data_IF_416987690772
#
_entry.id   IF_416987690772
#
_cell.length_a   1.000
_cell.length_b   1.000
_cell.length_c   1.000
_cell.angle_alpha   90.00
_cell.angle_beta   90.00
_cell.angle_gamma   90.00
#
_symmetry.space_group_name_H-M   'P 1'
#
loop_
_entity.id
_entity.type
_entity.pdbx_description
1 polymer ?
#
# COMPACT_ATOMS: atom_id res chain seq x y z
N UNK A 1 0.43 -21.22 26.53
CA UNK A 1 2.28 -20.79 26.31
C UNK A 1 3.24 -21.24 25.42
N UNK A 2 3.16 -22.10 24.82
CA UNK A 2 4.44 -22.08 24.02
C UNK A 2 4.03 -21.76 22.56
N UNK A 3 3.20 -22.20 22.42
CA UNK A 3 2.10 -21.73 20.98
C UNK A 3 1.80 -20.18 20.67
N UNK A 4 1.57 -19.26 21.85
CA UNK A 4 1.63 -18.05 22.24
C UNK A 4 2.83 -17.26 21.77
N UNK A 5 3.54 -17.95 22.74
CA UNK A 5 4.92 -17.34 22.77
C UNK A 5 5.61 -17.27 21.38
N UNK A 6 5.34 -18.59 20.95
CA UNK A 6 5.92 -18.35 19.41
C UNK A 6 5.11 -17.40 18.73
N UNK A 7 3.72 -17.27 18.94
CA UNK A 7 3.32 -15.90 18.02
C UNK A 7 3.69 -14.86 18.71
N UNK A 8 3.62 -14.62 20.03
CA UNK A 8 4.50 -13.11 19.92
C UNK A 8 6.19 -12.89 19.63
N UNK A 9 6.44 -13.98 19.40
CA UNK A 9 8.11 -13.90 18.93
C UNK A 9 8.32 -14.04 17.49
N UNK A 10 7.19 -14.64 17.00
CA UNK A 10 7.28 -14.18 15.35
C UNK A 10 6.87 -12.77 14.88
N UNK A 11 5.66 -12.49 15.66
CA UNK A 11 5.40 -10.95 15.60
C UNK A 11 6.75 -9.93 16.37
N UNK A 12 7.61 -10.83 16.63
CA UNK A 12 8.79 -10.20 17.09
C UNK A 12 10.10 -9.72 16.18
N UNK A 13 9.69 -10.15 15.20
CA UNK A 13 10.21 -9.43 14.14
C UNK A 13 10.31 -8.33 13.69
N UNK A 14 11.15 -7.37 14.37
CA UNK A 14 11.23 -6.17 14.99
C UNK A 14 10.86 -5.28 13.74
N UNK A 15 10.49 -6.05 12.49
CA UNK A 15 10.73 -5.09 11.21
C UNK A 15 9.34 -4.08 11.59
N UNK A 16 8.67 -3.30 10.63
CA UNK A 16 8.31 -2.13 11.30
C UNK A 16 6.39 -2.73 10.54
N UNK A 17 5.87 -2.93 11.79
CA UNK A 17 3.95 -2.95 11.39
C UNK A 17 3.65 -1.84 10.61
N UNK A 18 2.96 -2.53 9.06
CA UNK A 18 2.74 -1.49 7.99
C UNK A 18 1.46 0.03 8.56
N UNK A 19 2.20 1.23 8.23
CA UNK A 19 1.61 2.04 8.92
C UNK A 19 0.02 2.18 7.89
N UNK A 20 0.57 2.09 6.67
CA UNK A 20 -0.35 2.70 6.22
C UNK A 20 -1.94 1.97 6.26
N UNK A 21 -1.80 0.64 6.50
CA UNK A 21 -3.06 0.20 7.10
C UNK A 21 -4.08 0.48 8.49
N UNK A 22 -2.98 1.06 9.22
CA UNK A 22 -3.50 1.84 10.68
C UNK A 22 -3.86 3.14 10.21
N UNK A 23 -3.19 3.77 9.18
CA UNK A 23 -3.41 5.07 8.75
C UNK A 23 -4.80 5.55 7.80
N UNK A 24 -4.86 4.44 7.05
CA UNK A 24 -6.46 3.95 6.39
C UNK A 24 -7.25 3.85 7.35
N UNK A 25 -7.42 3.20 7.92
CA UNK A 25 -8.65 2.29 8.69
C UNK A 25 -8.78 3.83 10.13
N UNK A 26 -7.87 4.73 10.70
CA UNK A 26 -8.00 5.94 10.74
C UNK A 26 -9.05 7.13 10.41
N UNK A 27 -8.17 7.07 8.91
CA UNK A 27 -8.75 7.67 7.82
C UNK A 27 -10.06 7.74 7.70
N UNK A 28 -10.85 6.59 7.48
CA UNK A 28 -11.95 6.22 7.38
C UNK A 28 -12.79 6.44 8.97
N UNK A 29 -12.45 6.18 9.87
CA UNK A 29 -13.07 6.35 11.13
C UNK A 29 -12.90 8.18 10.99
N UNK A 30 -12.21 8.96 10.37
CA UNK A 30 -11.97 10.82 11.00
C UNK A 30 -13.37 10.68 9.70
N UNK A 31 -13.33 10.39 8.83
CA UNK A 31 -14.60 10.90 7.62
C UNK A 31 -15.54 10.39 8.24
N UNK A 32 -16.19 9.25 8.68
CA UNK A 32 -16.99 9.01 9.12
C UNK A 32 -17.34 9.80 10.36
N UNK A 33 -16.26 10.94 11.22
CA UNK A 33 -16.74 12.00 12.57
C UNK A 33 -17.18 12.66 11.49
N UNK A 34 -16.73 13.43 10.29
CA UNK A 34 -17.05 14.94 9.68
C UNK A 34 -18.29 14.76 9.05
N UNK A 35 -18.99 13.10 8.52
CA UNK A 35 -20.06 13.22 7.43
C UNK A 35 -20.42 11.54 7.89
N UNK A 36 -21.46 11.65 8.56
CA UNK A 36 -22.29 10.17 9.37
C UNK A 36 -22.31 9.30 8.02
N UNK A 37 -22.60 10.34 6.44
CA UNK A 37 -22.99 9.22 5.54
C UNK A 37 -22.38 8.99 4.73
N UNK A 38 -20.85 8.58 4.91
CA UNK A 38 -19.76 8.02 3.90
C UNK A 38 -19.77 6.60 3.97
N UNK A 39 -20.90 5.75 3.87
CA UNK A 39 -21.15 4.31 3.44
C UNK A 39 -21.16 3.95 2.46
N UNK A 40 -19.60 3.63 1.68
CA UNK A 40 -19.17 2.99 0.75
C UNK A 40 -19.36 1.86 0.45
N UNK A 41 -20.27 1.06 1.51
CA UNK A 41 -19.74 0.04 1.74
C UNK A 41 -21.45 -0.70 1.07
N UNK A 42 -21.40 -1.60 -0.12
CA UNK A 42 -22.19 -1.93 -0.98
C UNK A 42 -22.38 -3.48 -0.70
N UNK A 43 -23.44 -3.92 -0.51
CA UNK A 43 -23.79 -5.66 -0.89
C UNK A 43 -23.94 -6.41 -2.18
N UNK A 44 -24.04 -5.31 -3.00
CA UNK A 44 -24.83 -5.70 -4.06
C UNK A 44 -24.14 -6.09 -5.07
N UNK A 45 -23.94 -6.68 -6.02
CA UNK A 45 -22.83 -7.23 -7.23
C UNK A 45 -22.82 -6.51 -8.34
N UNK A 46 -22.18 -5.92 -8.58
CA UNK A 46 -21.40 -5.18 -10.00
C UNK A 46 -21.68 -6.04 -11.29
N UNK A 47 -21.52 -5.59 -12.09
CA UNK A 47 -20.89 -6.31 -13.64
C UNK A 47 -19.67 -5.81 -14.01
N UNK A 48 -18.46 -6.47 -13.18
CA UNK A 48 -17.56 -5.69 -13.43
C UNK A 48 -16.58 -6.18 -15.02
N UNK A 49 -17.42 -7.08 -15.68
CA UNK A 49 -16.89 -7.38 -17.44
C UNK A 49 -17.27 -5.91 -17.69
N UNK A 50 -18.63 -5.48 -17.87
CA UNK A 50 -18.94 -4.82 -18.87
C UNK A 50 -18.48 -3.49 -18.50
N UNK A 51 -18.08 -2.86 -17.66
CA UNK A 51 -17.28 -1.69 -16.54
C UNK A 51 -16.09 -1.77 -17.33
N UNK A 52 -15.14 -3.20 -17.48
CA UNK A 52 -13.77 -3.52 -18.04
C UNK A 52 -13.63 -2.95 -19.40
N UNK A 53 -15.33 -3.31 -19.53
CA UNK A 53 -14.78 -3.45 -21.75
C UNK A 53 -15.48 -1.47 -21.83
N UNK A 54 -15.82 -1.05 -20.96
CA UNK A 54 -16.27 0.42 -20.99
C UNK A 54 -15.47 0.91 -20.92
N UNK A 55 -14.29 0.83 -19.98
CA UNK A 55 -12.84 1.26 -19.77
C UNK A 55 -12.37 1.02 -21.06
N UNK A 56 -12.21 -0.20 -21.20
CA UNK A 56 -11.13 -0.31 -22.63
C UNK A 56 -11.80 0.55 -23.79
N UNK A 57 -12.78 0.60 -24.27
CA UNK A 57 -13.28 1.36 -25.17
C UNK A 57 -13.83 2.99 -24.98
N UNK A 58 -13.01 3.47 -23.85
CA UNK A 58 -13.15 5.05 -23.06
C UNK A 58 -11.10 4.67 -23.49
N UNK A 59 -10.18 4.13 -23.55
CA UNK A 59 -9.07 4.03 -23.85
C UNK A 59 -8.09 4.13 -22.32
N UNK A 60 -8.98 3.62 -21.32
CA UNK A 60 -8.63 3.37 -19.84
C UNK A 60 -7.73 2.46 -19.65
N UNK A 61 -6.36 2.69 -19.20
CA UNK A 61 -5.04 1.56 -19.28
C UNK A 61 -5.96 0.26 -18.30
N UNK A 62 -5.42 -0.70 -19.09
CA UNK A 62 -5.99 -2.35 -18.12
C UNK A 62 -5.10 -1.96 -16.74
N UNK A 63 -5.47 -2.36 -15.77
CA UNK A 63 -5.12 -2.33 -14.49
C UNK A 63 -5.24 -1.12 -13.82
N UNK A 64 -5.64 -0.09 -14.52
CA UNK A 64 -5.71 1.37 -13.69
C UNK A 64 -6.52 1.10 -11.92
N UNK A 65 -7.77 0.69 -12.43
CA UNK A 65 -8.79 0.68 -11.55
C UNK A 65 -8.20 -1.30 -11.05
N UNK A 66 -7.67 -0.29 -9.90
CA UNK A 66 -6.73 -1.93 -8.91
C UNK A 66 -8.33 -2.49 -8.24
N UNK A 67 -7.88 -4.38 -8.09
CA UNK A 67 -8.82 -5.19 -7.21
C UNK A 67 -8.03 -4.95 -5.93
N UNK A 68 -8.69 -4.71 -4.84
CA UNK A 68 -9.07 -4.98 -3.63
C UNK A 68 -8.51 -5.75 -3.11
N UNK A 69 -7.25 -6.80 -2.72
CA UNK A 69 -7.11 -8.02 -2.24
C UNK A 69 -6.32 -7.93 -0.68
N UNK A 70 -6.87 -8.49 0.31
CA UNK A 70 -5.92 -8.46 1.45
C UNK A 70 -5.80 -7.50 2.16
N UNK A 71 -5.40 -7.14 2.95
CA UNK A 71 -5.10 -5.94 3.50
C UNK A 71 -4.53 -5.11 3.00
N UNK A 72 -4.48 -4.87 1.80
CA UNK A 72 -3.74 -3.50 1.10
C UNK A 72 -4.81 -2.25 1.26
N UNK A 73 -5.22 -1.63 2.57
CA UNK A 73 -6.12 -0.54 2.79
C UNK A 73 -5.63 0.89 2.55
N UNK A 74 -3.78 0.67 2.02
CA UNK A 74 -3.36 1.83 0.92
C UNK A 74 -4.07 1.91 -0.26
N UNK A 75 -4.52 1.12 -0.08
CA UNK A 75 -5.16 1.02 -2.24
C UNK A 75 -6.39 1.71 -2.34
N UNK A 76 -6.96 2.17 -1.16
CA UNK A 76 -8.36 3.01 -0.79
C UNK A 76 -7.63 4.40 -0.91
N UNK A 77 -6.22 4.73 -1.17
CA UNK A 77 -6.23 6.03 -1.35
C UNK A 77 -5.85 6.39 -2.84
N UNK A 78 -5.32 5.50 -3.11
CA UNK A 78 -4.59 5.69 -4.56
C UNK A 78 -5.99 5.48 -5.76
N UNK A 79 -7.43 4.62 -5.22
CA UNK A 79 -8.26 4.25 -5.86
C UNK A 79 -9.10 5.48 -5.86
N UNK A 80 -9.08 6.42 -4.60
CA UNK A 80 -9.92 7.52 -5.02
C UNK A 80 -9.61 8.94 -5.19
N UNK A 81 -8.14 8.52 -5.49
CA UNK A 81 -7.50 9.65 -6.81
C UNK A 81 -7.67 9.50 -7.94
N UNK A 82 -7.85 7.88 -8.43
CA UNK A 82 -8.55 7.71 -9.48
C UNK A 82 -9.92 7.73 -9.43
N UNK A 83 -10.90 7.36 -8.97
CA UNK A 83 -12.18 7.89 -8.92
C UNK A 83 -12.77 9.37 -9.40
N UNK A 84 -11.38 10.14 -8.44
CA UNK A 84 -11.88 11.18 -8.85
C UNK A 84 -11.74 11.69 -10.17
N UNK A 85 -10.48 11.69 -10.59
CA UNK A 85 -9.79 11.59 -12.05
C UNK A 85 -10.92 11.02 -13.33
N UNK A 86 -11.46 10.10 -13.17
CA UNK A 86 -12.85 9.72 -14.11
C UNK A 86 -13.71 9.91 -13.93
N UNK A 87 -14.37 10.60 -12.97
CA UNK A 87 -15.63 11.41 -12.06
C UNK A 87 -16.50 10.76 -13.55
N UNK A 88 -16.31 11.81 -14.44
CA UNK A 88 -17.12 12.08 -15.27
C UNK A 88 -17.36 10.62 -16.43
N UNK A 89 -16.20 10.30 -16.69
CA UNK A 89 -16.66 8.59 -17.18
C UNK A 89 -17.05 7.84 -16.25
N UNK A 90 -17.09 7.18 -15.17
CA UNK A 90 -17.51 6.62 -14.03
C UNK A 90 -19.43 7.08 -14.36
N UNK A 91 -19.62 8.24 -13.86
CA UNK A 91 -20.85 8.82 -13.93
C UNK A 91 -21.64 8.42 -14.93
N UNK A 92 -21.18 8.83 -16.41
CA UNK A 92 -21.59 8.10 -17.22
C UNK A 92 -22.19 6.78 -17.81
N UNK A 93 -20.94 5.42 -17.36
CA UNK A 93 -20.89 4.38 -17.24
C UNK A 93 -22.63 4.12 -16.15
N UNK A 94 -22.33 5.01 -15.13
CA UNK A 94 -23.37 4.72 -13.88
C UNK A 94 -25.05 4.89 -14.19
N UNK A 95 -25.32 6.15 -15.22
CA UNK A 95 -26.31 6.51 -15.72
C UNK A 95 -26.85 5.46 -16.78
N UNK A 96 -26.01 4.95 -17.64
CA UNK A 96 -26.10 4.01 -18.59
C UNK A 96 -26.84 2.73 -18.16
N UNK A 97 -26.25 1.90 -16.84
CA UNK A 97 -26.70 1.46 -16.18
C UNK A 97 -27.69 1.31 -14.91
N UNK A 98 -28.75 2.15 -15.06
CA UNK A 98 -29.48 2.19 -13.91
C UNK A 98 -29.95 1.30 -13.49
N UNK A 99 -30.21 0.21 -13.95
CA UNK A 99 -30.99 -1.42 -13.69
C UNK A 99 -30.14 -1.66 -12.94
N UNK A 100 -29.09 -1.84 -12.53
CA UNK A 100 -28.28 -2.09 -11.82
C UNK A 100 -28.46 -1.33 -10.58
N UNK A 101 -28.84 -2.32 -9.19
CA UNK A 101 -29.27 -1.59 -8.18
C UNK A 101 -27.84 -0.55 -7.44
N UNK A 102 -26.80 -1.58 -7.47
CA UNK A 102 -25.39 -0.89 -6.94
C UNK A 102 -25.24 0.02 -7.98
N UNK A 103 -25.68 0.38 -9.40
CA UNK A 103 -25.41 1.47 -10.23
C UNK A 103 -25.78 2.61 -9.74
N UNK A 104 -27.59 2.54 -9.28
CA UNK A 104 -27.88 3.45 -8.93
C UNK A 104 -27.24 4.12 -7.69
N UNK A 105 -26.89 3.27 -6.91
CA UNK A 105 -26.48 3.65 -5.18
C UNK A 105 -25.35 4.44 -5.69
N UNK A 106 -24.36 3.55 -5.94
CA UNK A 106 -22.68 4.40 -6.59
C UNK A 106 -23.38 5.49 -7.56
N UNK A 107 -24.17 5.94 -7.85
CA UNK A 107 -24.29 7.53 -9.04
C UNK A 107 -24.98 8.32 -8.08
N UNK A 108 -25.79 7.83 -7.12
CA UNK A 108 -26.14 8.64 -5.97
C UNK A 108 -24.87 9.22 -5.03
N UNK A 109 -24.27 8.35 -4.66
CA UNK A 109 -23.00 8.85 -4.05
C UNK A 109 -21.68 9.74 -4.63
N UNK A 110 -21.95 9.37 -5.91
CA UNK A 110 -21.08 9.83 -6.60
C UNK A 110 -21.30 11.24 -7.41
N UNK A 111 -22.52 11.36 -6.62
CA UNK A 111 -23.62 12.91 -7.01
C UNK A 111 -23.61 13.88 -6.15
N UNK A 112 -22.94 13.50 -4.74
CA UNK A 112 -23.31 14.38 -3.56
C UNK A 112 -21.56 14.65 -3.88
N UNK A 113 -21.70 16.23 -3.49
CA UNK A 113 -20.25 16.88 -3.82
C UNK A 113 -19.47 16.41 -2.44
N UNK A 114 -20.23 16.36 -1.16
CA UNK A 114 -19.17 15.82 0.05
C UNK A 114 -18.75 14.76 -0.05
N UNK A 115 -18.93 13.22 -1.02
CA UNK A 115 -18.54 12.29 -1.60
C UNK A 115 -17.13 12.48 -2.31
N UNK A 116 -17.81 13.77 -3.29
CA UNK A 116 -16.52 13.77 -3.76
C UNK A 116 -15.20 14.42 -3.41
N UNK A 117 -15.53 15.50 -2.60
CA UNK A 117 -14.66 16.15 -1.66
C UNK A 117 -14.10 15.24 -0.97
N UNK A 118 -14.41 14.20 -0.06
CA UNK A 118 -13.61 13.52 1.00
C UNK A 118 -13.11 12.25 -0.19
N UNK A 119 -13.34 11.80 -1.23
CA UNK A 119 -12.44 11.27 -2.15
C UNK A 119 -10.86 12.09 -2.43
N UNK A 120 -11.22 13.03 -3.18
CA UNK A 120 -10.41 13.89 -3.20
C UNK A 120 -9.07 14.22 -2.60
N UNK A 121 -9.95 14.46 -0.98
CA UNK A 121 -8.82 14.54 0.55
C UNK A 121 -8.20 13.02 0.18
N UNK A 122 -8.62 12.03 -0.16
CA UNK A 122 -7.69 10.80 0.29
C UNK A 122 -6.96 10.74 -0.65
N UNK A 123 -7.74 10.69 -1.75
CA UNK A 123 -6.74 11.13 -3.04
C UNK A 123 -5.22 11.97 -3.07
N UNK A 124 -5.53 12.69 -2.36
CA UNK A 124 -4.42 14.35 -2.07
C UNK A 124 -3.35 13.12 -0.93
N UNK A 125 -3.71 12.73 0.07
CA UNK A 125 -2.90 11.99 1.15
C UNK A 125 -2.24 10.68 0.40
N UNK A 126 -3.22 9.94 -0.89
CA UNK A 126 -2.61 9.10 -1.92
C UNK A 126 -1.82 9.58 -2.57
N UNK A 127 -1.46 10.80 -2.91
CA UNK A 127 -0.36 10.82 -3.57
C UNK A 127 0.70 11.43 -2.92
N UNK A 128 0.73 12.61 -1.89
CA UNK A 128 1.73 13.19 -1.04
C UNK A 128 2.14 12.27 0.00
N UNK A 129 1.44 11.21 0.44
CA UNK A 129 2.01 10.79 1.51
C UNK A 129 2.28 9.44 1.44
N UNK A 130 1.22 8.60 1.59
CA UNK A 130 0.85 7.04 1.12
C UNK A 130 1.42 6.56 -0.30
N UNK A 131 1.60 7.11 -1.32
CA UNK A 131 2.29 6.65 -2.34
C UNK A 131 3.60 6.62 -2.55
N UNK A 132 4.09 7.65 -2.15
CA UNK A 132 5.49 8.16 -1.55
C UNK A 132 6.45 7.06 -0.75
N UNK A 133 5.58 6.77 0.29
CA UNK A 133 5.90 5.77 1.59
C UNK A 133 5.81 4.64 0.78
N UNK A 134 4.64 4.00 -0.24
CA UNK A 134 5.04 2.83 -0.75
C UNK A 134 5.86 2.75 -2.00
N UNK A 135 6.86 3.61 -2.44
CA UNK A 135 7.70 3.64 -3.46
C UNK A 135 9.17 3.80 -2.83
N UNK A 136 9.28 4.44 -1.79
CA UNK A 136 10.42 4.61 -1.22
C UNK A 136 10.62 3.62 -0.06
N UNK A 137 9.78 3.37 0.80
CA UNK A 137 9.99 2.57 1.80
C UNK A 137 9.62 1.30 1.44
N UNK A 138 8.39 0.61 1.02
CA UNK A 138 7.89 -0.64 0.74
C UNK A 138 8.44 -1.33 -0.28
N UNK A 139 8.84 -0.63 -1.89
CA UNK A 139 9.57 -1.34 -2.77
C UNK A 139 11.14 -0.46 -2.71
N UNK A 140 11.83 -0.47 -1.66
CA UNK A 140 12.94 0.15 -1.22
C UNK A 140 13.96 0.83 -2.43
N UNK A 141 13.10 1.30 -3.61
CA UNK A 141 13.91 2.15 -4.15
C UNK A 141 14.89 2.70 -4.31
N UNK A 142 15.46 2.72 -2.68
CA UNK A 142 16.76 3.25 -2.97
C UNK A 142 17.76 2.39 -1.89
N UNK A 143 17.17 1.22 -1.84
CA UNK A 143 17.65 0.05 -1.38
C UNK A 143 18.54 0.19 -0.50
N UNK A 144 17.82 0.78 1.05
CA UNK A 144 18.24 1.28 2.29
C UNK A 144 18.33 0.09 3.20
N UNK A 145 18.70 0.41 4.21
CA UNK A 145 18.43 -0.80 4.78
C UNK A 145 17.81 -0.33 6.29
N UNK A 146 17.29 -1.14 7.23
CA UNK A 146 15.91 -0.99 8.08
C UNK A 146 16.29 0.70 8.73
N UNK A 147 17.80 0.40 9.51
CA UNK A 147 18.33 1.79 10.34
C UNK A 147 18.29 2.80 9.71
N UNK A 148 18.88 3.02 8.22
CA UNK A 148 19.06 3.89 7.19
C UNK A 148 17.43 4.87 7.12
N UNK A 149 16.58 4.29 7.31
CA UNK A 149 15.22 4.81 6.82
C UNK A 149 15.00 6.15 8.68
N UNK A 150 15.86 5.77 9.35
CA UNK A 150 15.26 6.53 10.31
C UNK A 150 15.51 8.06 10.21
N UNK A 151 16.64 8.68 9.82
CA UNK A 151 16.24 10.35 9.40
C UNK A 151 15.53 10.34 7.88
N UNK A 152 15.02 9.32 7.38
CA UNK A 152 13.94 9.77 6.55
C UNK A 152 12.17 10.14 7.33
N UNK A 153 12.08 9.06 8.51
CA UNK A 153 11.17 8.81 8.93
C UNK A 153 11.10 10.38 9.86
N UNK A 154 12.24 10.88 10.39
CA UNK A 154 12.14 11.99 11.31
C UNK A 154 12.17 13.28 10.11
N UNK A 155 12.27 13.09 9.17
CA UNK A 155 12.00 13.97 7.93
C UNK A 155 10.79 14.13 7.57
N UNK A 156 9.99 12.98 7.33
CA UNK A 156 8.30 12.57 6.84
C UNK A 156 7.56 13.24 8.31
N UNK A 157 8.00 12.98 9.49
CA UNK A 157 7.38 13.50 10.63
C UNK A 157 7.37 14.90 10.88
N UNK A 158 8.36 15.87 10.38
CA UNK A 158 8.54 17.32 10.47
C UNK A 158 7.82 17.97 9.27
N UNK A 159 7.99 17.19 8.19
CA UNK A 159 7.04 17.46 7.22
C UNK A 159 5.68 17.64 7.31
N UNK A 160 4.87 16.77 7.94
CA UNK A 160 3.36 15.99 8.40
C UNK A 160 3.31 17.45 9.19
N UNK A 161 4.22 17.80 10.68
CA UNK A 161 3.94 18.24 11.34
C UNK A 161 3.91 19.88 10.74
N UNK A 162 4.39 20.58 9.96
CA UNK A 162 3.71 21.55 8.88
C UNK A 162 2.86 21.43 8.38
N UNK A 163 2.42 20.02 7.62
CA UNK A 163 1.35 20.18 7.06
C UNK A 163 -0.22 20.31 7.74
N UNK A 164 -0.24 19.44 9.08
CA UNK A 164 -0.85 20.26 10.42
C UNK A 164 -1.05 21.53 10.41
N UNK A 165 0.06 22.27 10.85
CA UNK A 165 -0.17 23.74 11.17
C UNK A 165 -1.06 24.39 9.80
N UNK A 166 -0.76 23.73 8.63
CA UNK A 166 -0.78 24.78 7.29
C UNK A 166 -1.51 23.61 6.22
N UNK A 167 -2.68 22.99 6.97
CA UNK A 167 -3.81 21.47 6.03
C UNK A 167 -4.14 22.15 4.63
N UNK A 168 -4.12 23.63 4.08
CA UNK A 168 -3.79 24.20 2.55
C UNK A 168 -2.65 23.93 1.61
N UNK A 169 -2.00 23.52 2.72
CA UNK A 169 -0.65 23.79 1.74
C UNK A 169 -0.07 22.62 0.89
N UNK A 170 -0.50 21.70 1.30
CA UNK A 170 -1.27 20.49 0.45
C UNK A 170 -1.41 20.49 -1.30
N UNK A 171 -2.51 21.39 -1.38
CA UNK A 171 -2.72 22.06 -2.08
C UNK A 171 -1.68 22.06 -3.41
N UNK A 172 -0.68 23.05 -3.30
CA UNK A 172 0.23 23.40 -3.63
C UNK A 172 1.47 23.43 -3.99
N UNK A 173 1.63 22.00 -3.11
CA UNK A 173 2.92 21.65 -2.55
C UNK A 173 3.25 20.94 -4.08
N UNK A 174 5.09 21.14 -4.20
CA UNK A 174 5.49 20.59 -5.67
C UNK A 174 6.16 19.49 -5.00
N UNK A 175 6.66 19.02 -3.92
CA UNK A 175 7.26 18.11 -3.03
C UNK A 175 5.94 16.91 -2.29
N UNK A 176 6.79 15.54 -2.43
CA UNK A 176 6.20 14.72 -1.42
C UNK A 176 6.19 15.33 0.26
N UNK A 177 5.66 14.11 1.02
CA UNK A 177 6.35 13.77 2.74
C UNK A 177 7.61 13.48 2.76
N UNK A 178 8.48 13.18 2.10
CA UNK A 178 10.03 12.73 1.96
C UNK A 178 10.40 14.18 1.02
N UNK A 179 9.96 15.24 0.78
CA UNK A 179 10.59 15.97 -0.01
C UNK A 179 10.97 16.03 -1.57
N UNK A 180 10.35 14.71 -2.29
CA UNK A 180 11.07 14.43 -3.82
C UNK A 180 10.12 15.29 -4.36
N UNK A 181 10.72 15.71 -5.43
CA UNK A 181 9.39 16.50 -6.59
C UNK A 181 8.71 15.57 -7.01
N UNK A 182 7.11 15.56 -7.13
CA UNK A 182 6.08 15.26 -7.52
C UNK A 182 6.31 15.62 -9.29
N UNK A 183 5.71 14.24 -9.79
CA UNK A 183 5.93 14.34 -11.57
C UNK A 183 4.60 15.81 -11.78
N UNK A 184 4.76 16.57 -12.59
CA UNK A 184 4.27 17.39 -12.96
C UNK A 184 3.29 17.08 -14.11
N UNK A 185 3.26 15.58 -14.92
CA UNK A 185 2.72 15.53 -15.71
C UNK A 185 1.85 14.32 -15.54
N UNK A 186 2.13 14.16 -14.11
CA UNK A 186 0.41 13.22 -13.19
C UNK A 186 -0.53 13.47 -13.86
N UNK A 187 -1.79 13.44 -14.51
CA UNK A 187 -2.99 13.68 -14.70
C UNK A 187 -4.00 13.17 -13.32
N UNK A 188 -3.54 12.72 -12.95
CA UNK A 188 -4.32 12.23 -11.26
C UNK A 188 -4.33 13.52 -10.62
N UNK A 189 -2.42 14.13 -10.19
CA UNK A 189 -2.48 15.18 -9.50
C UNK A 189 -3.25 16.75 -10.43
N UNK A 190 -3.14 16.77 -11.03
CA UNK A 190 -3.81 17.60 -12.01
C UNK A 190 -5.12 17.58 -11.77
N UNK A 191 -5.67 16.73 -11.84
CA UNK A 191 -7.39 16.29 -11.53
C UNK A 191 -7.58 16.87 -10.18
N UNK A 192 -7.01 16.34 -9.10
CA UNK A 192 -6.78 16.72 -7.59
C UNK A 192 -6.76 17.85 -7.50
N UNK A 193 -6.19 19.12 -8.06
CA UNK A 193 -5.90 20.07 -8.01
C UNK A 193 -7.41 20.92 -8.01
N UNK A 194 -8.15 20.77 -8.82
CA UNK A 194 -9.49 20.95 -9.30
C UNK A 194 -9.83 21.39 -7.78
N UNK A 195 -10.32 22.27 -7.09
CA UNK A 195 -11.05 22.39 -6.13
C UNK A 195 -12.41 22.38 -6.11
N UNK A 196 -12.98 21.07 -5.56
CA UNK A 196 -14.57 21.44 -5.80
C UNK A 196 -15.32 22.49 -4.90
N UNK A 197 -14.73 22.26 -3.11
CA UNK A 197 -15.04 22.87 -2.12
C UNK A 197 -13.76 22.83 -0.94
N UNK A 198 -13.29 24.20 -1.24
CA UNK A 198 -11.98 24.30 -0.63
C UNK A 198 -12.46 24.08 1.07
N UNK A 199 -13.30 24.25 2.10
CA UNK A 199 -14.01 24.77 2.91
C UNK A 199 -14.12 23.09 3.83
N UNK A 200 -14.87 22.45 2.84
CA UNK A 200 -14.42 21.42 3.55
C UNK A 200 -13.39 20.40 3.45
N UNK A 201 -12.78 20.72 2.07
CA UNK A 201 -11.48 19.87 2.04
C UNK A 201 -10.39 19.75 2.89
N UNK A 202 -10.52 21.47 3.54
CA UNK A 202 -9.08 21.38 4.46
C UNK A 202 -9.56 20.94 5.56
N UNK A 203 -11.07 20.96 6.15
CA UNK A 203 -11.61 20.00 7.14
C UNK A 203 -11.19 18.55 7.10
N UNK A 204 -11.34 18.25 6.25
CA UNK A 204 -10.97 16.46 5.71
C UNK A 204 -9.64 16.57 6.01
N UNK A 205 -8.41 17.18 4.95
CA UNK A 205 -7.22 17.34 5.23
C UNK A 205 -6.98 17.29 6.41
N UNK A 206 -7.01 18.17 7.57
CA UNK A 206 -6.51 18.75 8.78
C UNK A 206 -6.44 17.45 9.32
N UNK A 207 -8.07 16.70 9.45
CA UNK A 207 -8.33 15.45 10.24
C UNK A 207 -7.35 14.72 10.17
N UNK A 208 -7.07 14.59 8.50
CA UNK A 208 -6.29 13.08 8.07
C UNK A 208 -5.26 12.92 8.21
N UNK A 209 -4.55 14.47 7.91
CA UNK A 209 -3.05 14.64 8.83
C UNK A 209 -2.62 14.40 10.02
N UNK A 210 -3.47 14.73 10.91
CA UNK A 210 -3.52 14.67 12.54
C UNK A 210 -3.25 13.13 12.84
N UNK A 211 -4.04 12.29 12.33
CA UNK A 211 -4.28 10.81 12.41
C UNK A 211 -3.21 10.59 11.43
N UNK A 212 -2.77 10.81 10.75
CA UNK A 212 -1.34 10.38 9.85
C UNK A 212 -0.41 10.05 11.09
N UNK A 213 -0.19 11.51 11.60
CA UNK A 213 0.67 12.21 12.18
C UNK A 213 0.69 11.61 13.22
N UNK A 214 -0.49 10.80 13.86
CA UNK A 214 -0.62 10.24 15.30
C UNK A 214 -0.06 8.71 15.27
N UNK A 215 -0.40 7.79 13.45
CA UNK A 215 -0.06 6.50 13.71
C UNK A 215 1.62 6.83 13.06
N UNK A 216 1.94 7.87 12.52
CA UNK A 216 3.56 7.25 12.40
C UNK A 216 4.18 7.41 13.78
N UNK A 217 4.18 8.18 14.27
CA UNK A 217 4.70 8.26 15.86
C UNK A 217 4.70 7.77 16.44
N UNK A 218 3.67 7.06 16.55
CA UNK A 218 3.60 5.84 17.68
C UNK A 218 3.73 4.61 17.05
N UNK A 219 3.93 4.51 15.59
CA UNK A 219 4.70 2.84 15.26
C UNK A 219 5.79 2.98 14.68
N UNK A 220 6.50 4.19 14.56
CA UNK A 220 8.01 4.63 14.54
C UNK A 220 8.60 5.29 15.95
N UNK A 221 7.94 4.82 16.71
CA UNK A 221 8.42 5.81 17.78
C UNK A 221 9.99 5.00 18.55
N UNK A 222 10.32 3.98 18.06
CA UNK A 222 11.63 3.35 18.11
C UNK A 222 12.77 3.76 17.19
N UNK A 223 12.66 4.91 15.90
CA UNK A 223 12.97 5.03 15.11
C UNK A 223 13.86 6.90 15.50
N UNK A 224 12.15 7.03 16.29
CA UNK A 224 12.08 8.94 16.36
C UNK A 224 13.07 8.91 17.94
N UNK A 225 12.32 8.56 18.74
CA UNK A 225 12.99 8.65 20.09
C UNK A 225 13.55 7.69 20.57
N UNK A 226 13.27 6.33 20.26
CA UNK A 226 13.78 5.07 21.14
C UNK A 226 15.34 4.57 20.89
N UNK A 227 15.38 3.36 20.88
CA UNK A 227 16.74 2.98 20.94
C UNK A 227 17.51 2.90 18.84
N UNK A 228 16.64 2.91 18.73
CA UNK A 228 17.13 2.88 16.92
C UNK A 228 17.21 4.34 16.54
N UNK A 229 16.66 5.49 17.21
CA UNK A 229 16.87 6.68 17.11
C UNK A 229 17.99 7.19 16.52
N UNK A 230 18.94 6.62 16.94
CA UNK A 230 20.78 6.79 16.87
C UNK A 230 21.94 5.71 16.49
N UNK A 231 21.26 5.04 15.72
CA UNK A 231 22.25 3.47 15.19
C UNK A 231 23.39 3.57 15.07
N UNK A 232 24.12 2.88 15.55
CA UNK A 232 25.73 3.01 15.24
C UNK A 232 25.95 2.54 14.00
N UNK A 233 27.55 2.71 13.77
CA UNK A 233 27.97 2.27 12.80
C UNK A 233 28.01 0.48 12.34
N UNK A 234 28.68 0.09 13.90
CA UNK A 234 28.33 -0.95 14.15
C UNK A 234 26.91 -1.91 14.32
N UNK A 235 26.26 -1.46 14.49
CA UNK A 235 24.58 -2.23 14.20
C UNK A 235 24.09 -1.64 12.63
N UNK A 236 24.36 -1.04 11.96
CA UNK A 236 24.10 -0.76 10.60
C UNK A 236 24.98 -1.62 9.69
N UNK A 237 25.77 -1.76 9.76
CA UNK A 237 26.97 -3.27 9.65
C UNK A 237 25.91 -4.73 9.76
N UNK A 238 25.65 -4.55 10.99
CA UNK A 238 25.20 -6.09 11.90
C UNK A 238 24.15 -5.99 10.69
N UNK A 239 23.38 -5.51 10.80
CA UNK A 239 21.44 -5.29 9.85
C UNK A 239 21.34 -4.85 8.91
N UNK A 240 22.70 -4.82 7.95
CA UNK A 240 22.36 -4.56 6.33
C UNK A 240 21.51 -5.49 5.90
N UNK A 241 21.56 -6.77 6.22
CA UNK A 241 20.40 -7.65 5.12
C UNK A 241 19.30 -7.48 6.14
N UNK A 242 18.70 -6.59 6.72
CA UNK A 242 17.44 -7.17 7.43
C UNK A 242 16.79 -6.60 6.59
N UNK A 243 15.27 -6.73 5.90
CA UNK A 243 14.45 -6.39 5.39
C UNK A 243 13.66 -4.72 6.17
N UNK A 244 13.89 -3.90 5.33
CA UNK A 244 12.98 -2.29 6.18
C UNK A 244 11.77 -2.67 6.41
N UNK A 245 10.77 -3.51 6.01
CA UNK A 245 9.59 -4.07 6.57
C UNK A 245 9.01 -5.56 6.67
N UNK A 246 8.07 -5.83 7.00
CA UNK A 246 7.70 -7.31 7.28
C UNK A 246 6.65 -7.91 6.18
N UNK A 247 6.69 -7.32 5.28
CA UNK A 247 5.93 -7.60 4.20
C UNK A 247 5.98 -9.14 3.23
N UNK A 248 7.41 -9.53 3.27
CA UNK A 248 8.12 -10.48 2.70
C UNK A 248 8.05 -11.57 3.59
N UNK A 249 8.11 -11.58 4.51
CA UNK A 249 7.77 -12.35 5.87
C UNK A 249 6.54 -12.77 5.61
N UNK A 250 5.16 -11.41 5.92
CA UNK A 250 3.83 -11.65 5.80
C UNK A 250 4.02 -12.66 4.96
N UNK A 251 4.44 -12.64 3.69
CA UNK A 251 4.04 -13.21 2.26
C UNK A 251 4.30 -14.44 2.25
N UNK A 252 5.62 -14.91 2.68
CA UNK A 252 6.30 -16.06 3.10
C UNK A 252 5.33 -17.04 3.99
N UNK A 253 4.80 -16.19 4.88
CA UNK A 253 3.94 -17.21 6.33
C UNK A 253 2.46 -17.62 5.35
N UNK A 254 2.14 -16.55 4.59
CA UNK A 254 0.89 -16.88 3.79
C UNK A 254 1.16 -17.80 2.43
N UNK A 255 2.01 -17.64 1.92
CA UNK A 255 2.11 -19.26 1.23
C UNK A 255 2.56 -20.79 1.87
N UNK A 256 2.98 -20.24 3.04
CA UNK A 256 2.80 -21.81 3.69
C UNK A 256 1.71 -22.39 4.22
N UNK A 257 1.12 -21.46 4.42
CA UNK A 257 -0.53 -21.29 5.11
C UNK A 257 -1.38 -22.22 4.12
N UNK A 258 -1.16 -21.27 2.84
CA UNK A 258 -1.79 -21.81 1.73
C UNK A 258 -1.40 -23.26 1.18
N UNK A 259 0.08 -23.35 1.25
CA UNK A 259 0.17 -24.64 0.86
C UNK A 259 -0.05 -26.15 2.20
N UNK A 260 0.31 -25.67 3.03
CA UNK A 260 -0.24 -26.71 4.44
C UNK A 260 -1.75 -27.28 4.37
N UNK A 261 -2.67 -26.08 3.72
CA UNK A 261 -4.26 -26.80 3.82
C UNK A 261 -4.37 -27.36 2.59
N UNK A 262 -3.65 -26.96 1.27
CA UNK A 262 -3.84 -27.59 0.03
C UNK A 262 -3.15 -28.83 0.14
N UNK A 263 -2.09 -29.12 1.04
CA UNK A 263 -1.10 -30.13 0.24
C UNK A 263 -0.76 -30.73 1.84
N UNK A 264 -1.71 -31.28 3.12
CA UNK A 264 -1.30 -31.41 4.31
C UNK A 264 -0.53 -32.96 4.60
N UNK A 265 -0.39 -33.61 3.68
CA UNK A 265 0.45 -34.54 3.42
C UNK A 265 2.37 -34.62 3.05
N UNK A 266 2.02 -33.47 2.73
CA UNK A 266 3.24 -32.68 2.02
C UNK A 266 4.24 -32.44 3.23
N UNK A 267 5.43 -33.02 2.89
CA UNK A 267 6.51 -32.30 3.91
C UNK A 267 7.10 -31.13 4.02
N UNK A 268 7.16 -30.53 5.22
CA UNK A 268 7.84 -28.82 5.46
C UNK A 268 8.99 -28.60 4.63
N UNK A 269 9.74 -29.52 4.32
CA UNK A 269 11.48 -29.76 3.20
C UNK A 269 10.51 -29.40 2.08
N UNK A 270 9.80 -30.36 1.77
CA UNK A 270 9.31 -29.71 0.54
C UNK A 270 8.24 -28.52 -0.13
N UNK A 271 7.64 -28.32 1.24
CA UNK A 271 7.07 -27.07 1.09
C UNK A 271 7.71 -25.88 1.16
N UNK A 272 8.84 -25.67 2.23
CA UNK A 272 9.54 -24.68 2.18
C UNK A 272 11.04 -24.42 0.75
N UNK A 273 11.33 -25.58 0.47
CA UNK A 273 11.80 -25.85 -0.97
C UNK A 273 11.10 -24.85 -2.17
N UNK A 274 9.84 -25.00 -2.32
CA UNK A 274 9.05 -24.59 -3.11
C UNK A 274 8.87 -23.04 -2.81
N UNK A 275 8.46 -22.40 -1.90
CA UNK A 275 8.38 -21.12 -1.28
C UNK A 275 9.46 -20.42 -1.66
N UNK A 276 10.93 -21.33 -1.70
CA UNK A 276 12.17 -20.29 -1.69
C UNK A 276 12.62 -20.32 -2.74
N UNK A 277 12.42 -21.13 -3.83
CA UNK A 277 12.13 -21.42 -5.15
C UNK A 277 11.59 -20.50 -5.96
N UNK A 278 10.08 -19.70 -5.43
CA UNK A 278 8.96 -19.01 -5.28
C UNK A 278 10.02 -17.61 -5.34
N UNK A 279 10.24 -17.72 -4.38
CA UNK A 279 10.80 -15.86 -3.30
C UNK A 279 12.28 -15.55 -4.17
N UNK A 280 12.87 -16.34 -4.59
CA UNK A 280 13.86 -16.42 -5.15
C UNK A 280 14.20 -16.30 -6.47
N UNK A 281 12.95 -16.56 -7.17
CA UNK A 281 12.73 -16.47 -8.64
C UNK A 281 13.76 -17.43 -9.36
N UNK A 282 14.07 -18.30 -8.37
CA UNK A 282 15.07 -19.17 -8.94
C UNK A 282 14.45 -20.19 -10.46
N UNK A 283 13.68 -20.70 -10.52
CA UNK A 283 13.10 -20.96 -12.07
C UNK A 283 13.54 -20.24 -13.24
N UNK A 284 12.81 -18.68 -12.92
CA UNK A 284 13.38 -18.01 -13.86
C UNK A 284 14.59 -17.16 -13.95
N UNK A 285 15.39 -17.69 -13.10
CA UNK A 285 16.75 -17.87 -13.07
C UNK A 285 17.53 -18.99 -13.65
N UNK A 286 16.92 -19.70 -13.80
CA UNK A 286 17.38 -21.22 -14.05
C UNK A 286 17.04 -20.68 -16.20
N UNK A 287 16.07 -20.42 -16.27
CA UNK A 287 15.32 -20.06 -17.89
C UNK A 287 16.36 -19.61 -18.11
N UNK A 288 16.69 -18.51 -18.01
CA UNK A 288 17.91 -17.36 -18.56
C UNK A 288 19.10 -18.27 -18.72
N UNK A 289 19.22 -20.02 -18.25
CA UNK A 289 20.70 -20.01 -18.47
C UNK A 289 20.61 -20.99 -19.70
N UNK A 290 21.52 -21.62 -20.57
CA UNK A 290 21.36 -22.72 -21.24
C UNK A 290 21.09 -23.53 -20.91
N UNK A 291 20.88 -24.90 -21.83
CA UNK A 291 20.28 -26.32 -21.78
C UNK A 291 21.11 -26.56 -21.08
N UNK A 292 22.60 -26.93 -21.55
CA UNK A 292 23.43 -27.46 -20.96
C UNK A 292 23.89 -26.99 -18.70
N UNK A 293 24.26 -25.56 -19.21
CA UNK A 293 24.44 -24.76 -17.91
C UNK A 293 23.47 -25.10 -16.49
N UNK A 294 21.93 -25.28 -17.58
CA UNK A 294 20.63 -25.80 -16.45
C UNK A 294 20.67 -27.45 -15.98
N UNK A 295 21.31 -27.86 -17.00
CA UNK A 295 21.55 -29.62 -16.36
C UNK A 295 22.59 -29.86 -15.53
N UNK A 296 23.71 -29.47 -15.72
CA UNK A 296 24.81 -29.09 -14.46
C UNK A 296 24.46 -28.92 -12.88
N UNK A 297 23.82 -27.29 -12.96
CA UNK A 297 23.42 -27.00 -12.13
C UNK A 297 22.29 -27.79 -11.30
N UNK A 298 21.50 -28.63 -12.11
CA UNK A 298 20.25 -29.39 -11.60
C UNK A 298 21.32 -30.52 -10.62
N UNK A 299 21.74 -31.26 -11.74
CA UNK A 299 22.71 -32.31 -11.12
C UNK A 299 23.68 -32.01 -10.19
N UNK A 300 24.17 -31.02 -10.04
CA UNK A 300 24.59 -30.54 -8.93
C UNK A 300 23.80 -30.23 -8.02
N UNK A 301 23.11 -29.53 -7.63
CA UNK A 301 21.91 -29.93 -6.53
C UNK A 301 21.21 -30.91 -6.23
N UNK A 302 21.11 -32.21 -7.25
CA UNK A 302 20.49 -33.26 -6.36
C UNK A 302 21.89 -34.08 -6.09
N UNK A 303 22.70 -34.15 -6.49
CA UNK A 303 24.53 -34.70 -5.65
C UNK A 303 24.44 -33.83 -4.01
N UNK A 304 24.23 -32.42 -3.86
CA UNK A 304 24.66 -31.99 -3.10
C UNK A 304 23.41 -32.04 -1.68
N UNK A 305 21.84 -32.40 -2.15
CA UNK A 305 20.89 -32.82 -1.44
C UNK A 305 20.55 -34.13 -1.24
N UNK A 306 21.23 -35.14 -1.73
CA UNK A 306 21.49 -36.73 -1.44
C UNK A 306 22.98 -37.28 -0.02
N UNK A 307 23.64 -35.66 0.30
CA UNK A 307 24.27 -35.86 1.32
C UNK A 307 24.39 -34.88 2.14
N UNK A 308 22.80 -35.42 2.50
CA UNK A 308 22.22 -34.26 3.70
C UNK A 308 21.15 -35.02 4.49
#
# INVERSE_FOLDING_TARGET
MLQEEMDIQLMQLYCNVHPLEAIALKALLALKKIDNELKLRYSFKGDPVAFKSYLKKNNVAPGLFLRYVGSRFHVLFHMAGIVVTYERLIKTFLENNTKNKICQLLLQDMSNDITLVQLQGLGLIGKIITGPWMSLVYKNATGKSNLEFGDIFQKAIKKLAYFKSNPESILYTDVDIFSQVLNIKDKVRQSLGVIKNKNILVKILSALISYTETVLKRQMARYLTGNLSNPSKEMIKTTLSTPPHTMEAERILGMLDFFLCRAPNATFGFLDSKIKARVNKTLTWLDEKTLPEQEDLIQFAIRRGALT
#
